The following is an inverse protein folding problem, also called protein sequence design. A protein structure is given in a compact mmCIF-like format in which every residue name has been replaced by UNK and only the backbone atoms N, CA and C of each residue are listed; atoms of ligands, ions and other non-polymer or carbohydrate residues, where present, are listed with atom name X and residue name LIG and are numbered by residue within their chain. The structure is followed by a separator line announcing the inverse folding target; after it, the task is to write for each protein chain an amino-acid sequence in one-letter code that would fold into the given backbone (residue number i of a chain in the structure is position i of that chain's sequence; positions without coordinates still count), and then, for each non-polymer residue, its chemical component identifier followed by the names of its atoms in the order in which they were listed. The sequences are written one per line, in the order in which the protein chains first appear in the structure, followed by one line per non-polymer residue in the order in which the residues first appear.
data_IF_357160754266
#
_entry.id   IF_357160754266
#
_cell.length_a   1.000
_cell.length_b   1.000
_cell.length_c   1.000
_cell.angle_alpha   90.00
_cell.angle_beta   90.00
_cell.angle_gamma   90.00
#
_symmetry.space_group_name_H-M   'P 1'
#
loop_
_entity.id
_entity.type
_entity.pdbx_description
1 polymer ?
#
# COMPACT_ATOMS: atom_id res chain seq x y z
N UNK A 1 -40.49 -27.24 -4.68
CA UNK A 1 -39.79 -26.85 -5.55
C UNK A 1 -38.14 -27.51 -5.13
N UNK A 2 -37.75 -27.64 -6.37
CA UNK A 2 -36.52 -28.50 -6.56
C UNK A 2 -35.24 -27.67 -6.97
N UNK A 3 -34.69 -27.55 -6.35
CA UNK A 3 -33.03 -26.86 -6.58
C UNK A 3 -31.70 -27.44 -7.03
N UNK A 4 -31.58 -27.14 -8.35
CA UNK A 4 -30.49 -27.97 -8.95
C UNK A 4 -29.22 -26.85 -8.79
N UNK A 5 -28.20 -27.64 -8.08
CA UNK A 5 -27.10 -27.10 -7.76
C UNK A 5 -25.68 -27.79 -8.29
N UNK A 6 -24.46 -26.71 -9.12
CA UNK A 6 -23.63 -27.08 -9.91
C UNK A 6 -22.51 -26.51 -9.52
N UNK A 7 -21.18 -27.15 -9.06
CA UNK A 7 -20.18 -26.47 -9.02
C UNK A 7 -19.22 -25.30 -10.16
N UNK A 8 -19.19 -24.37 -9.94
CA UNK A 8 -18.28 -23.05 -11.02
C UNK A 8 -17.36 -22.81 -9.78
N UNK A 9 -16.61 -23.20 -11.23
CA UNK A 9 -14.42 -22.63 -10.59
C UNK A 9 -14.79 -21.41 -11.16
N UNK A 10 -13.96 -20.23 -11.15
CA UNK A 10 -14.15 -19.23 -10.62
C UNK A 10 -12.07 -18.68 -10.35
N UNK A 11 -11.76 -17.75 -11.22
CA UNK A 11 -10.52 -16.92 -10.94
C UNK A 11 -10.27 -16.42 -9.81
N UNK A 12 -9.84 -16.26 -8.66
CA UNK A 12 -9.72 -15.45 -7.65
C UNK A 12 -8.58 -15.50 -7.17
N UNK A 13 -8.06 -14.15 -6.24
CA UNK A 13 -6.66 -13.61 -6.27
C UNK A 13 -6.24 -14.70 -4.71
N UNK A 14 -5.60 -15.47 -4.56
CA UNK A 14 -5.30 -15.87 -3.68
C UNK A 14 -4.40 -15.66 -3.07
N UNK A 15 -3.06 -15.28 -3.69
CA UNK A 15 -2.09 -14.69 -2.80
C UNK A 15 -1.39 -12.99 -3.44
N UNK A 16 -0.97 -12.22 -2.63
CA UNK A 16 -0.36 -11.35 -3.23
C UNK A 16 1.39 -11.23 -2.69
N UNK A 17 2.45 -11.51 -3.47
CA UNK A 17 3.59 -11.26 -2.97
C UNK A 17 3.89 -10.03 -3.11
N UNK A 18 5.17 -9.51 -1.82
CA UNK A 18 5.60 -8.72 -1.79
C UNK A 18 6.88 -8.52 -2.72
N UNK A 19 6.78 -7.18 -3.79
CA UNK A 19 7.84 -7.13 -4.80
C UNK A 19 9.30 -6.90 -3.87
N UNK A 20 9.46 -6.39 -2.65
CA UNK A 20 10.65 -6.44 -2.20
C UNK A 20 11.58 -7.41 -1.53
N UNK A 21 10.50 -8.40 -0.77
CA UNK A 21 11.03 -9.56 -0.44
C UNK A 21 10.37 -10.72 -0.93
N UNK A 22 9.95 -10.43 -1.43
CA UNK A 22 9.25 -11.86 -2.50
C UNK A 22 8.10 -12.72 -1.38
N UNK A 23 7.97 -12.19 0.19
CA UNK A 23 7.02 -12.87 0.87
C UNK A 23 5.56 -12.85 0.50
N UNK A 24 4.79 -13.44 0.86
CA UNK A 24 3.20 -13.65 0.92
C UNK A 24 2.91 -13.01 1.75
N UNK A 25 1.77 -11.85 1.38
CA UNK A 25 0.76 -10.99 2.17
C UNK A 25 0.07 -12.00 2.41
N UNK A 26 -0.86 -12.72 2.35
CA UNK A 26 -1.28 -13.59 2.92
C UNK A 26 -1.25 -14.20 4.52
N UNK A 27 -2.55 -13.92 5.56
CA UNK A 27 -2.30 -14.19 6.78
C UNK A 27 -2.83 -15.49 6.91
N UNK A 28 -3.01 -16.17 7.78
CA UNK A 28 -3.51 -17.51 8.71
C UNK A 28 -5.04 -17.53 8.36
N UNK A 29 -5.22 -16.59 8.79
CA UNK A 29 -7.01 -16.21 8.34
C UNK A 29 -7.35 -16.23 7.23
N UNK A 30 -6.57 -16.35 5.65
CA UNK A 30 -6.64 -16.26 4.75
C UNK A 30 -6.68 -14.66 4.11
N UNK A 31 -6.93 -13.89 4.92
CA UNK A 31 -7.12 -12.42 4.59
C UNK A 31 -5.32 -11.90 3.67
N UNK A 32 -5.69 -11.19 2.87
CA UNK A 32 -4.55 -10.31 1.84
C UNK A 32 -4.22 -9.05 2.59
N UNK A 33 -3.13 -8.89 3.73
CA UNK A 33 -2.53 -7.37 3.97
C UNK A 33 -1.68 -6.99 3.01
N UNK A 34 -1.69 -6.25 2.64
CA UNK A 34 -0.83 -5.07 1.57
C UNK A 34 -0.47 -3.38 1.57
N UNK A 35 0.03 -2.63 1.86
CA UNK A 35 0.47 -1.71 1.05
C UNK A 35 0.76 -1.28 -0.56
N UNK A 36 -0.05 -0.55 -1.23
CA UNK A 36 0.36 -0.10 -2.79
C UNK A 36 1.12 0.70 -2.96
N UNK A 37 1.79 0.96 -3.16
CA UNK A 37 2.57 2.11 -3.88
C UNK A 37 2.45 2.27 -5.50
N UNK A 38 1.70 3.05 -5.98
CA UNK A 38 1.26 3.90 -6.71
C UNK A 38 1.41 4.91 -7.20
N UNK A 39 1.59 4.82 -9.01
CA UNK A 39 1.42 6.13 -9.30
C UNK A 39 0.96 6.38 -11.33
N UNK A 40 0.47 7.40 -11.66
CA UNK A 40 -0.05 7.48 -12.43
C UNK A 40 0.08 8.89 -13.37
N UNK A 41 1.08 8.82 -14.20
CA UNK A 41 1.52 9.66 -14.93
C UNK A 41 1.06 10.69 -16.09
N UNK A 42 0.44 11.54 -16.20
CA UNK A 42 -0.36 12.11 -17.41
C UNK A 42 0.20 13.36 -18.26
N UNK A 43 -0.05 13.46 -19.09
CA UNK A 43 0.13 15.03 -20.20
C UNK A 43 1.09 15.50 -19.37
N UNK A 44 2.34 16.05 -19.66
CA UNK A 44 3.45 17.18 -19.40
C UNK A 44 4.15 16.59 -17.86
N UNK A 45 3.67 15.62 -17.59
CA UNK A 45 4.99 15.01 -16.46
C UNK A 45 6.23 14.60 -17.33
N UNK A 46 7.43 14.31 -16.62
CA UNK A 46 8.71 13.67 -17.15
C UNK A 46 8.60 12.40 -17.32
N UNK A 47 7.50 11.88 -16.66
CA UNK A 47 7.46 10.22 -16.73
C UNK A 47 6.10 9.99 -17.30
N UNK A 48 5.40 10.75 -18.34
CA UNK A 48 4.13 10.84 -19.11
C UNK A 48 4.07 9.49 -19.56
N UNK A 49 3.09 8.87 -19.53
CA UNK A 49 2.15 7.86 -19.69
C UNK A 49 2.90 6.85 -18.76
N UNK A 50 3.36 6.54 -17.82
CA UNK A 50 4.10 5.80 -16.83
C UNK A 50 2.94 5.71 -15.89
N UNK A 51 2.74 4.02 -15.70
CA UNK A 51 1.74 3.81 -14.38
C UNK A 51 2.75 2.75 -13.82
N UNK A 52 2.82 2.99 -12.46
CA UNK A 52 3.45 2.17 -11.46
C UNK A 52 2.51 1.71 -10.68
N UNK A 53 3.08 0.67 -9.71
CA UNK A 53 2.42 -0.58 -9.20
C UNK A 53 3.17 -1.06 -8.21
N UNK A 54 3.23 -1.04 -6.71
CA UNK A 54 4.05 -1.92 -6.47
C UNK A 54 3.59 -2.25 -4.83
N UNK A 55 3.61 -3.85 -4.61
CA UNK A 55 2.74 -4.70 -3.20
C UNK A 55 3.65 -4.77 -2.30
N UNK A 56 3.57 -4.12 -1.48
CA UNK A 56 4.04 -4.47 -0.16
C UNK A 56 3.71 -5.28 0.93
N UNK A 57 4.50 -5.93 1.52
CA UNK A 57 4.12 -6.88 2.89
C UNK A 57 4.01 -5.89 3.86
N UNK A 58 3.68 -5.66 4.91
CA UNK A 58 3.99 -5.17 6.27
C UNK A 58 5.25 -4.18 6.59
N UNK A 59 5.95 -5.30 6.73
CA UNK A 59 7.29 -4.62 7.41
C UNK A 59 7.78 -3.90 6.03
N UNK A 60 7.72 -4.31 4.27
CA UNK A 60 8.76 -3.49 3.71
C UNK A 60 8.04 -1.99 3.34
N UNK A 61 6.24 -1.86 3.90
CA UNK A 61 5.35 -0.81 3.75
C UNK A 61 6.34 0.15 4.98
N UNK A 62 6.31 -0.12 5.85
CA UNK A 62 6.99 0.13 6.73
C UNK A 62 8.30 0.70 7.09
N UNK A 63 8.93 0.30 6.09
CA UNK A 63 10.74 0.53 5.83
C UNK A 63 10.18 1.61 4.79
N UNK A 64 9.58 1.59 3.61
CA UNK A 64 9.26 2.53 2.53
C UNK A 64 9.01 3.94 3.59
N UNK A 65 7.95 3.87 4.84
CA UNK A 65 7.61 4.83 5.33
C UNK A 65 9.24 5.37 6.15
N UNK A 66 9.42 4.73 6.76
CA UNK A 66 10.82 5.26 7.47
C UNK A 66 11.99 5.88 6.39
N UNK A 67 12.32 5.70 5.36
CA UNK A 67 12.85 6.00 4.30
C UNK A 67 12.71 7.43 3.48
N UNK A 68 10.99 7.30 3.35
CA UNK A 68 10.36 8.56 3.24
C UNK A 68 10.50 10.02 4.33
N UNK A 69 10.32 9.21 5.55
CA UNK A 69 10.64 10.37 6.62
C UNK A 69 11.88 10.89 6.45
N UNK A 70 12.76 9.94 6.48
CA UNK A 70 14.35 10.05 6.70
C UNK A 70 14.56 11.31 5.48
N UNK A 71 14.30 11.15 4.36
CA UNK A 71 14.07 12.31 2.99
C UNK A 71 13.75 13.42 3.35
N UNK A 72 12.68 13.06 3.91
CA UNK A 72 11.76 14.88 4.63
C UNK A 72 12.87 15.46 4.93
N UNK A 73 13.40 14.72 6.48
CA UNK A 73 14.34 15.16 7.15
C UNK A 73 15.48 15.81 6.65
N UNK A 74 16.13 14.79 5.66
CA UNK A 74 17.54 15.25 5.28
C UNK A 74 17.05 16.94 4.17
N UNK A 75 15.75 16.87 3.60
CA UNK A 75 15.53 18.05 3.04
C UNK A 75 15.37 19.30 3.48
N UNK A 76 14.83 18.89 5.00
CA UNK A 76 14.07 20.63 5.21
C UNK A 76 15.16 20.66 6.63
N UNK A 77 16.59 20.04 6.74
CA UNK A 77 17.74 20.21 7.65
C UNK A 77 18.01 21.19 8.35
N UNK A 78 17.97 22.49 7.34
CA UNK A 78 18.23 23.77 7.25
C UNK A 78 17.01 24.76 7.32
N UNK A 79 15.51 24.30 7.37
CA UNK A 79 15.08 25.05 7.52
C UNK A 79 14.39 25.33 8.97
N UNK A 80 14.12 26.22 9.48
CA UNK A 80 14.05 26.97 11.05
C UNK A 80 12.67 26.53 11.18
N UNK A 81 11.86 25.68 11.07
CA UNK A 81 10.98 25.30 11.48
C UNK A 81 10.85 23.86 12.46
N UNK A 82 10.65 23.35 13.24
CA UNK A 82 10.85 22.47 14.77
C UNK A 82 9.87 21.62 13.69
N UNK A 83 10.13 20.85 12.99
CA UNK A 83 10.31 18.99 13.10
C UNK A 83 8.27 18.96 12.71
N UNK A 84 7.83 19.10 11.86
CA UNK A 84 6.11 18.29 11.95
C UNK A 84 6.06 17.28 12.94
N UNK A 85 4.83 16.50 13.73
CA UNK A 85 4.99 16.03 14.54
C UNK A 85 5.28 14.69 12.87
N UNK A 86 6.20 14.00 13.25
CA UNK A 86 6.47 12.49 12.09
C UNK A 86 5.13 11.45 12.44
N UNK A 87 4.62 11.51 13.42
CA UNK A 87 4.04 10.43 13.86
C UNK A 87 2.99 9.69 13.09
N UNK A 88 2.37 10.77 12.51
CA UNK A 88 1.42 10.47 11.36
C UNK A 88 1.54 10.23 9.94
N UNK A 89 3.06 10.10 9.29
CA UNK A 89 3.11 10.54 8.13
C UNK A 89 2.66 9.31 7.10
N UNK A 90 1.77 9.80 6.64
CA UNK A 90 1.06 8.58 5.37
C UNK A 90 -0.30 8.28 6.12
N UNK A 91 -0.36 8.62 7.36
CA UNK A 91 -1.35 7.38 8.05
C UNK A 91 -2.58 8.92 8.05
N UNK A 92 -3.72 7.91 7.21
CA UNK A 92 -4.97 8.43 6.56
C UNK A 92 -6.20 8.38 8.02
N UNK A 93 -6.19 7.63 8.61
CA UNK A 93 -7.11 7.44 9.77
C UNK A 93 -6.83 6.36 10.43
N UNK A 94 -7.11 6.50 12.06
CA UNK A 94 -6.89 5.59 13.32
C UNK A 94 -8.08 4.83 13.37
N UNK A 95 -8.35 3.78 13.85
CA UNK A 95 -9.38 2.90 14.25
C UNK A 95 -10.30 2.65 13.18
N UNK A 96 -10.08 2.72 12.10
CA UNK A 96 -10.93 2.35 10.94
C UNK A 96 -10.42 0.65 10.29
N UNK A 97 -11.02 0.07 11.18
CA UNK A 97 -11.18 -1.16 11.55
C UNK A 97 -12.38 -2.14 10.11
N UNK A 98 -13.15 -1.49 9.57
CA UNK A 98 -14.36 -1.58 8.59
C UNK A 98 -14.33 -0.91 7.57
N UNK A 99 -13.21 -0.22 7.37
CA UNK A 99 -12.48 0.28 6.11
C UNK A 99 -14.39 1.20 5.29
N UNK A 100 -15.15 1.51 6.14
CA UNK A 100 -16.32 2.48 5.42
C UNK A 100 -15.97 3.95 5.03
N UNK A 101 -15.46 3.66 3.59
CA UNK A 101 -15.37 4.81 3.02
C UNK A 101 -14.42 4.40 1.77
N UNK A 102 -15.24 3.70 0.54
CA UNK A 102 -15.16 3.98 -0.71
C UNK A 102 -16.20 3.02 -1.48
#
# INVERSE_FOLDING_TARGET
MMKITGRVETEAVVDVSCDVCGSSTRLENGSLQYGVLQAHWGFGALHDGERYEVHLCEPCFFQTIAYLKQERRTANMFEGDPQQPEDDFGLASRDDFFRDGH
#
